data_IF_334952161995
#
_entry.id   IF_334952161995
#
_cell.length_a   1.000
_cell.length_b   1.000
_cell.length_c   1.000
_cell.angle_alpha   90.00
_cell.angle_beta   90.00
_cell.angle_gamma   90.00
#
_symmetry.space_group_name_H-M   'P 1'
#
loop_
_entity.id
_entity.type
_entity.pdbx_description
1 polymer ?
#
# COMPACT_ATOMS: atom_id res chain seq x y z
N UNK A 1 27.68 10.45 15.43
CA UNK A 1 26.95 9.31 14.79
C UNK A 1 27.19 8.48 13.93
N UNK A 2 27.33 7.11 13.67
CA UNK A 2 27.81 6.27 12.63
C UNK A 2 26.94 6.46 12.01
N UNK A 3 27.25 6.32 10.58
CA UNK A 3 26.13 6.19 9.38
C UNK A 3 25.32 4.54 9.48
N UNK A 4 24.24 4.05 9.56
CA UNK A 4 23.89 3.06 9.37
C UNK A 4 24.14 2.52 7.77
N UNK A 5 24.81 1.89 8.10
CA UNK A 5 25.67 1.18 6.30
C UNK A 5 24.28 -0.23 6.08
N UNK A 6 23.37 -0.57 6.88
CA UNK A 6 21.59 -1.29 6.25
C UNK A 6 20.60 -0.52 6.20
N UNK A 7 20.75 0.78 6.13
CA UNK A 7 19.63 1.81 5.35
C UNK A 7 19.62 1.75 3.98
N UNK A 8 18.65 1.42 3.67
CA UNK A 8 18.22 1.66 1.83
C UNK A 8 18.63 3.08 1.84
N UNK A 9 19.47 3.57 0.80
CA UNK A 9 19.31 4.35 0.00
C UNK A 9 18.22 5.10 -0.66
N UNK A 10 17.66 6.46 -0.49
CA UNK A 10 16.51 6.43 -1.14
C UNK A 10 17.10 6.86 -3.03
N UNK A 11 16.50 6.22 -3.65
CA UNK A 11 16.85 6.75 -5.23
C UNK A 11 15.62 6.87 -5.94
N UNK A 12 15.61 8.35 -6.75
CA UNK A 12 14.43 8.57 -6.77
C UNK A 12 13.91 8.43 -8.50
N UNK A 13 15.30 8.16 -9.11
CA UNK A 13 15.12 7.54 -10.22
C UNK A 13 13.83 6.33 -10.45
N UNK A 14 15.09 4.94 -9.59
CA UNK A 14 14.51 4.19 -9.02
C UNK A 14 13.00 3.95 -8.94
N UNK A 15 13.07 4.68 -7.56
CA UNK A 15 11.28 4.85 -7.71
C UNK A 15 10.65 5.49 -8.17
N UNK A 16 10.71 6.13 -9.15
CA UNK A 16 9.78 6.88 -10.56
C UNK A 16 9.41 5.41 -11.92
N UNK A 17 10.35 4.78 -11.77
CA UNK A 17 10.52 3.51 -12.85
C UNK A 17 9.43 2.68 -12.25
N UNK A 18 9.67 2.24 -11.17
CA UNK A 18 8.61 1.39 -9.88
C UNK A 18 7.63 1.60 -10.31
N UNK A 19 6.95 2.99 -9.86
CA UNK A 19 5.76 3.49 -9.93
C UNK A 19 4.67 2.87 -10.94
N UNK A 20 5.16 2.69 -11.83
CA UNK A 20 4.49 1.84 -13.55
C UNK A 20 4.71 0.39 -13.00
N UNK A 21 4.75 0.04 -12.26
CA UNK A 21 5.09 -1.55 -11.64
C UNK A 21 3.71 -1.68 -10.79
N UNK A 22 3.80 -0.36 -9.94
CA UNK A 22 3.07 -0.81 -8.37
C UNK A 22 1.27 -0.64 -9.03
N UNK A 23 0.45 -1.50 -8.46
CA UNK A 23 -0.99 -1.46 -8.31
C UNK A 23 -1.64 0.03 -8.50
N UNK A 24 -2.60 0.37 -9.36
CA UNK A 24 -2.99 1.73 -8.65
C UNK A 24 -4.42 1.55 -7.91
N UNK A 25 -4.78 0.36 -8.08
CA UNK A 25 -5.97 -0.37 -7.39
C UNK A 25 -6.28 -1.56 -6.76
N UNK A 26 -6.45 -1.88 -5.88
CA UNK A 26 -6.51 -2.81 -4.96
C UNK A 26 -7.28 -4.30 -5.60
N UNK A 27 -8.13 -3.47 -6.76
CA UNK A 27 -8.18 -4.96 -8.07
C UNK A 27 -7.06 -5.21 -8.80
N UNK A 28 -6.38 -4.42 -9.10
CA UNK A 28 -5.15 -4.90 -9.84
C UNK A 28 -4.23 -5.71 -9.26
N UNK A 29 -4.36 -5.63 -7.91
CA UNK A 29 -3.63 -6.74 -7.30
C UNK A 29 -3.48 -8.06 -7.17
N UNK A 30 -2.53 -8.64 -7.70
CA UNK A 30 -2.62 -9.82 -7.86
C UNK A 30 -2.26 -10.74 -6.99
N UNK A 31 -3.34 -11.58 -6.50
CA UNK A 31 -3.54 -12.85 -5.80
C UNK A 31 -3.91 -12.50 -4.29
N UNK A 32 -4.15 -13.14 -3.27
CA UNK A 32 -3.84 -12.80 -1.92
C UNK A 32 -5.88 -12.14 -2.05
N UNK A 33 -6.36 -13.12 -2.72
CA UNK A 33 -8.34 -12.47 -2.97
C UNK A 33 -8.80 -12.20 -1.07
N UNK A 34 -8.75 -13.45 -0.74
CA UNK A 34 -9.21 -13.66 0.70
C UNK A 34 -8.86 -11.65 1.59
N UNK A 35 -7.94 -11.23 1.80
CA UNK A 35 -7.40 -9.97 1.92
C UNK A 35 -8.28 -9.14 0.93
N UNK A 36 -7.86 -9.06 0.24
CA UNK A 36 -8.14 -7.68 -0.73
C UNK A 36 -10.09 -8.20 -0.86
N UNK A 37 -10.99 -8.90 -0.65
CA UNK A 37 -11.76 -8.79 -0.06
C UNK A 37 -12.43 -8.15 0.97
N UNK A 38 -11.42 -8.80 2.37
CA UNK A 38 -11.86 -7.99 3.34
C UNK A 38 -11.47 -6.89 3.69
N UNK A 39 -10.21 -6.11 2.85
CA UNK A 39 -10.04 -4.19 2.40
C UNK A 39 -10.72 -3.92 1.85
N UNK A 40 -11.93 -4.31 1.09
CA UNK A 40 -12.63 -3.69 0.18
C UNK A 40 -13.93 -3.65 1.03
N UNK A 41 -14.39 -4.18 2.15
CA UNK A 41 -15.17 -4.49 3.11
C UNK A 41 -14.72 -2.73 4.48
N UNK A 42 -13.41 -2.69 4.66
CA UNK A 42 -13.33 -2.20 5.73
C UNK A 42 -13.07 -0.24 4.55
N UNK A 43 -12.73 -0.50 3.75
CA UNK A 43 -12.77 0.77 2.33
C UNK A 43 -14.22 1.19 2.33
N UNK A 44 -15.23 0.17 2.14
CA UNK A 44 -16.54 0.41 1.64
C UNK A 44 -17.38 1.45 2.85
N UNK A 45 -16.24 0.92 3.90
CA UNK A 45 -17.53 1.08 5.35
C UNK A 45 -16.46 2.33 5.74
N UNK A 46 -15.57 2.90 5.39
CA UNK A 46 -14.59 4.03 6.22
C UNK A 46 -15.28 5.53 4.97
N UNK A 47 -15.66 4.81 3.79
CA UNK A 47 -16.13 5.92 2.77
C UNK A 47 -17.71 6.04 2.88
N UNK A 48 -18.29 5.31 3.81
CA UNK A 48 -19.70 5.20 4.22
C UNK A 48 -19.74 6.25 5.27
N UNK A 49 -18.66 6.59 5.95
CA UNK A 49 -18.58 7.32 7.22
C UNK A 49 -18.45 8.40 6.91
N UNK A 50 -17.94 8.46 5.55
CA UNK A 50 -16.91 9.98 5.32
C UNK A 50 -15.41 10.10 6.01
N UNK A 51 -14.90 9.37 6.73
CA UNK A 51 -13.52 9.37 7.36
C UNK A 51 -12.51 8.65 6.75
N UNK A 52 -11.47 8.54 7.46
CA UNK A 52 -10.07 7.86 6.80
C UNK A 52 -10.13 6.71 7.14
N UNK A 53 -9.71 5.48 6.22
CA UNK A 53 -9.46 4.35 6.81
C UNK A 53 -8.08 4.20 8.14
N UNK A 54 -8.51 3.71 9.10
CA UNK A 54 -7.36 3.48 10.09
C UNK A 54 -6.62 2.37 9.41
N UNK A 55 -5.58 2.04 10.60
CA UNK A 55 -4.86 0.90 10.06
C UNK A 55 -5.26 -0.37 10.35
N UNK A 56 -5.34 -1.13 9.39
CA UNK A 56 -6.44 -2.38 9.87
C UNK A 56 -4.56 -3.49 10.00
N UNK A 57 -5.03 -4.40 10.63
CA UNK A 57 -4.02 -5.65 10.98
C UNK A 57 -5.52 -7.07 10.71
N UNK A 58 -4.02 -7.69 9.90
CA UNK A 58 -4.76 -9.05 9.29
C UNK A 58 -3.24 -10.40 9.24
#
# INVERSE_FOLDING_TARGET
MAERITAPSYDQELDREEASLRPKYLKDFLGQEKLKENISVFIQAARKRGESLDHVFF
#
